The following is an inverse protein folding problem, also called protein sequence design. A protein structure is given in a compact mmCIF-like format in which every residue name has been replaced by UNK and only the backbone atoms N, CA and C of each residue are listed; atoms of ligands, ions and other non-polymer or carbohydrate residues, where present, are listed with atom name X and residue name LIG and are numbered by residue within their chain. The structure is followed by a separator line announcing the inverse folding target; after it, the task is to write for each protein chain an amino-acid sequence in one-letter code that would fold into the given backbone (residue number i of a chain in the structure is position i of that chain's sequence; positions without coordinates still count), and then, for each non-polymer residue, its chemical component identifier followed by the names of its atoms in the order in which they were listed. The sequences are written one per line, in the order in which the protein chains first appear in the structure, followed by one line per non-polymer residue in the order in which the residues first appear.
data_IF_054230782775
#
_entry.id   IF_054230782775
#
_cell.length_a   1.000
_cell.length_b   1.000
_cell.length_c   1.000
_cell.angle_alpha   90.00
_cell.angle_beta   90.00
_cell.angle_gamma   90.00
#
_symmetry.space_group_name_H-M   'P 1'
#
loop_
_entity.id
_entity.type
_entity.pdbx_description
1 polymer ?
#
# COMPACT_ATOMS: atom_id res chain seq x y z
N UNK A 1 6.21 -0.60 -8.58
CA UNK A 1 5.47 -0.03 -7.61
C UNK A 1 6.33 1.55 -7.67
N UNK A 2 5.36 2.73 -7.65
CA UNK A 2 5.44 3.89 -7.95
C UNK A 2 6.33 4.80 -6.57
N UNK A 3 7.01 5.35 -6.60
CA UNK A 3 7.36 6.36 -5.34
C UNK A 3 7.24 7.88 -5.62
N UNK A 4 6.48 8.60 -5.44
CA UNK A 4 6.20 10.09 -5.52
C UNK A 4 6.53 10.73 -4.04
N UNK A 5 7.00 12.20 -4.37
CA UNK A 5 6.93 13.47 -3.41
C UNK A 5 5.85 14.50 -3.37
N UNK A 6 5.35 14.43 -2.22
CA UNK A 6 4.22 15.25 -1.82
C UNK A 6 4.69 16.99 -2.25
N UNK A 7 5.32 17.23 -2.53
CA UNK A 7 6.24 18.58 -3.08
C UNK A 7 6.24 18.41 -4.54
N UNK A 8 5.70 17.76 -5.23
CA UNK A 8 5.43 17.15 -6.38
C UNK A 8 3.83 16.88 -6.77
N UNK A 9 3.35 15.97 -6.13
CA UNK A 9 1.79 14.93 -6.68
C UNK A 9 1.51 15.21 -4.86
N UNK A 10 0.40 15.78 -5.22
CA UNK A 10 -0.77 15.61 -3.70
C UNK A 10 -1.64 14.46 -3.73
N UNK A 11 -1.85 13.74 -2.51
CA UNK A 11 -2.43 12.37 -2.71
C UNK A 11 -3.95 12.95 -3.36
N UNK A 12 -5.26 14.10 -3.28
CA UNK A 12 -5.85 13.96 -4.27
C UNK A 12 -5.74 14.01 -5.63
N UNK A 13 -4.56 14.78 -6.05
CA UNK A 13 -4.24 14.63 -7.83
C UNK A 13 -3.83 12.94 -8.22
N UNK A 14 -3.28 12.63 -7.48
CA UNK A 14 -3.33 10.94 -7.11
C UNK A 14 -4.20 9.81 -7.35
N UNK A 15 -5.45 10.44 -6.59
CA UNK A 15 -6.84 9.79 -6.25
C UNK A 15 -7.26 10.10 -7.38
N UNK A 16 -7.32 11.33 -7.89
CA UNK A 16 -7.93 11.48 -8.87
C UNK A 16 -7.93 10.50 -10.21
N UNK A 17 -6.39 11.09 -10.44
CA UNK A 17 -5.60 9.94 -11.79
C UNK A 17 -5.90 8.73 -11.54
N UNK A 18 -5.91 8.00 -10.47
CA UNK A 18 -6.06 7.07 -10.11
C UNK A 18 -7.58 6.45 -10.93
N UNK A 19 -8.99 7.26 -10.07
CA UNK A 19 -10.25 7.46 -10.29
C UNK A 19 -10.11 7.37 -11.77
N UNK A 20 -9.83 8.10 -12.52
CA UNK A 20 -9.97 8.56 -14.11
C UNK A 20 -9.36 7.45 -14.83
N UNK A 21 -8.52 6.53 -13.95
CA UNK A 21 -8.03 5.42 -14.60
C UNK A 21 -8.93 3.97 -14.53
N UNK A 22 -10.25 4.30 -13.82
CA UNK A 22 -11.19 3.40 -13.64
C UNK A 22 -10.59 2.76 -12.35
N UNK A 23 -9.91 3.10 -11.77
CA UNK A 23 -9.27 2.27 -10.23
C UNK A 23 -10.28 2.90 -9.42
N UNK A 24 -10.13 1.73 -8.43
CA UNK A 24 -10.61 1.90 -7.02
C UNK A 24 -9.39 2.69 -6.62
N UNK A 25 -9.55 3.67 -5.25
CA UNK A 25 -8.53 4.16 -4.87
C UNK A 25 -8.61 4.11 -2.89
N UNK A 26 -7.90 3.27 -2.35
CA UNK A 26 -7.31 2.98 -0.78
C UNK A 26 -6.32 4.36 -0.75
N UNK A 27 -6.63 4.60 0.86
CA UNK A 27 -5.58 5.68 1.09
C UNK A 27 -4.88 5.09 2.78
N UNK A 28 -3.63 4.63 2.20
CA UNK A 28 -2.49 4.10 3.98
C UNK A 28 -2.06 5.37 4.09
N UNK A 29 -2.70 5.57 5.76
CA UNK A 29 -2.64 7.05 6.39
C UNK A 29 -1.25 6.93 7.02
N UNK A 30 -0.22 7.96 6.90
CA UNK A 30 1.31 8.03 7.68
C UNK A 30 0.90 7.60 9.14
N UNK A 31 2.42 6.91 9.41
CA UNK A 31 2.41 6.24 10.79
C UNK A 31 4.13 6.53 10.92
N UNK A 32 4.76 6.34 12.11
CA UNK A 32 5.95 7.20 12.31
C UNK A 32 6.93 5.53 12.59
N UNK A 33 6.50 4.80 13.23
CA UNK A 33 6.69 3.33 13.59
C UNK A 33 6.58 1.97 12.77
N UNK A 34 7.39 1.15 12.64
CA UNK A 34 7.42 -0.01 12.09
C UNK A 34 6.10 -0.25 12.63
N UNK A 35 6.19 -0.34 13.79
CA UNK A 35 4.71 -1.31 14.51
C UNK A 35 3.33 -0.51 13.81
N UNK A 36 3.58 0.40 14.06
CA UNK A 36 2.26 1.48 13.43
C UNK A 36 1.83 1.00 12.16
N UNK A 37 3.35 1.24 11.30
CA UNK A 37 3.08 1.36 9.84
C UNK A 37 1.71 -0.19 9.74
N UNK A 38 2.91 -1.33 10.37
CA UNK A 38 2.32 -2.49 9.91
C UNK A 38 0.55 -2.36 10.44
N UNK A 39 0.55 -2.58 11.53
CA UNK A 39 -1.08 -1.83 12.23
C UNK A 39 -2.09 -0.91 11.12
N UNK A 40 -1.22 0.06 10.70
CA UNK A 40 -2.10 0.86 9.70
C UNK A 40 -2.60 -0.04 8.47
N UNK A 41 -1.35 -0.53 7.82
CA UNK A 41 -1.84 -1.41 6.66
C UNK A 41 -2.37 -2.50 7.06
N UNK A 42 -2.55 -3.47 8.15
CA UNK A 42 -4.01 -4.44 8.52
C UNK A 42 -4.81 -4.26 8.89
N UNK A 43 -5.52 -2.59 9.45
CA UNK A 43 -6.75 -1.72 9.48
C UNK A 43 -7.34 -1.45 8.20
N UNK A 44 -6.78 -1.24 7.28
CA UNK A 44 -7.04 -0.22 6.04
C UNK A 44 -7.29 -1.40 4.54
N UNK A 45 -6.22 -2.22 4.75
CA UNK A 45 -6.52 -3.72 4.15
C UNK A 45 -7.95 -4.59 4.47
N UNK A 46 -7.98 -4.57 5.77
CA UNK A 46 -9.07 -5.27 6.58
C UNK A 46 -8.41 -6.79 6.53
N UNK A 47 -6.94 -6.80 7.24
CA UNK A 47 -6.57 -7.93 6.89
C UNK A 47 -7.06 -8.59 8.56
N UNK A 48 -6.73 -10.07 8.36
CA UNK A 48 -7.62 -11.16 9.34
C UNK A 48 -6.99 -10.79 11.05
N UNK A 49 -8.12 -10.90 11.97
CA UNK A 49 -7.92 -10.64 13.15
C UNK A 49 -6.33 -11.48 14.27
N UNK A 50 -5.89 -12.47 13.54
CA UNK A 50 -4.96 -13.13 13.39
C UNK A 50 -4.03 -12.31 12.94
N UNK A 51 -3.47 -11.39 12.15
CA UNK A 51 -2.56 -10.65 11.42
C UNK A 51 -1.38 -10.23 12.12
N UNK A 52 0.02 -11.01 12.09
CA UNK A 52 1.04 -11.40 13.34
C UNK A 52 1.66 -9.44 13.46
N UNK A 53 1.04 -8.22 12.88
CA UNK A 53 2.19 -7.40 12.97
C UNK A 53 3.57 -7.58 12.48
N UNK A 54 3.99 -8.28 11.81
CA UNK A 54 5.48 -8.57 11.18
C UNK A 54 5.82 -8.39 9.86
N UNK A 55 7.12 -7.96 9.66
CA UNK A 55 7.25 -8.07 7.97
C UNK A 55 6.58 -9.39 6.83
N UNK A 56 6.74 -10.38 7.89
CA UNK A 56 6.11 -12.02 7.39
C UNK A 56 5.06 -11.97 6.95
N UNK A 57 4.02 -11.21 8.08
CA UNK A 57 2.48 -10.94 7.95
C UNK A 57 2.28 -10.76 7.15
N UNK A 58 2.69 -9.36 6.96
CA UNK A 58 2.59 -8.40 5.79
C UNK A 58 2.60 -8.93 4.23
N UNK A 59 3.34 -9.80 4.17
CA UNK A 59 3.94 -10.19 2.73
C UNK A 59 2.93 -11.37 2.68
N UNK A 60 2.53 -12.07 3.62
CA UNK A 60 1.58 -13.24 3.58
C UNK A 60 0.18 -12.58 3.13
N UNK A 61 -0.37 -11.52 4.28
CA UNK A 61 -1.60 -11.01 4.16
C UNK A 61 -1.63 -9.88 2.94
N UNK A 62 -0.79 -9.51 2.33
CA UNK A 62 -0.37 -8.53 1.05
C UNK A 62 -0.94 -9.67 -0.28
N UNK A 63 -0.06 -10.82 -0.15
CA UNK A 63 -0.20 -12.04 -1.17
C UNK A 63 -2.19 -12.56 -1.03
N UNK A 64 -2.63 -12.28 -0.12
CA UNK A 64 -4.08 -13.09 -0.18
C UNK A 64 -5.07 -11.70 -0.31
N UNK A 65 -4.23 -10.61 0.11
CA UNK A 65 -5.02 -9.61 -0.37
C UNK A 65 -5.16 -9.32 -2.13
N UNK A 66 -3.86 -9.72 -2.55
CA UNK A 66 -3.83 -9.64 -3.93
C UNK A 66 -4.59 -10.42 -5.00
N UNK A 67 -4.76 -11.91 -4.29
CA UNK A 67 -5.54 -12.56 -4.86
C UNK A 67 -7.10 -12.48 -4.80
N UNK A 68 -7.25 -11.74 -3.53
CA UNK A 68 -8.69 -11.28 -3.51
C UNK A 68 -9.38 -10.10 -4.62
N UNK A 69 -8.36 -9.21 -4.52
CA UNK A 69 -7.92 -7.73 -5.69
C UNK A 69 -8.79 -8.54 -6.55
N UNK A 70 -7.70 -9.75 -7.19
CA UNK A 70 -7.48 -10.33 -8.67
C UNK A 70 -8.98 -11.18 -8.85
N UNK A 71 -9.94 -12.13 -7.96
CA UNK A 71 -10.48 -12.69 -8.11
C UNK A 71 -11.87 -12.01 -7.86
N UNK A 72 -12.23 -11.00 -7.04
CA UNK A 72 -13.31 -10.46 -6.82
C UNK A 72 -14.17 -9.78 -7.95
N UNK A 73 -13.57 -9.48 -9.04
CA UNK A 73 -14.28 -9.31 -10.84
C UNK A 73 -14.51 -7.73 -10.35
N UNK A 74 -14.12 -6.98 -9.47
CA UNK A 74 -14.49 -5.64 -9.45
C UNK A 74 -13.20 -4.74 -10.31
N UNK A 75 -13.34 -3.58 -10.59
CA UNK A 75 -12.70 -3.03 -10.74
C UNK A 75 -10.64 -2.90 -10.05
N UNK A 76 -9.75 -3.25 -10.98
CA UNK A 76 -8.62 -2.70 -10.44
C UNK A 76 -8.34 -1.68 -9.44
N UNK A 77 -7.57 -1.91 -8.50
CA UNK A 77 -7.25 -1.16 -7.15
C UNK A 77 -5.82 -0.46 -7.31
N UNK A 78 -6.13 0.88 -6.65
CA UNK A 78 -4.53 1.89 -6.66
C UNK A 78 -4.61 1.85 -4.79
N UNK A 79 -4.07 1.69 -4.31
CA UNK A 79 -3.29 2.08 -2.99
C UNK A 79 -2.41 2.96 -2.84
N UNK A 80 -2.52 4.43 -1.54
CA UNK A 80 -1.61 5.17 -2.02
C UNK A 80 -1.55 5.03 -0.52
N UNK A 81 -0.13 4.99 -0.65
CA UNK A 81 0.70 4.75 0.96
C UNK A 81 1.35 5.91 1.65
N UNK A 82 1.00 7.07 2.53
CA UNK A 82 1.63 8.33 3.04
C UNK A 82 2.83 7.72 3.85
N UNK A 83 3.93 8.26 3.53
CA UNK A 83 5.36 7.77 4.22
C UNK A 83 5.81 9.21 5.01
N UNK A 84 5.75 9.74 6.20
CA UNK A 84 6.23 10.23 6.81
C UNK A 84 8.13 10.40 7.07
N UNK A 85 8.61 11.94 6.51
CA UNK A 85 10.17 11.55 6.77
C UNK A 85 10.39 10.75 8.15
N UNK A 86 10.21 10.93 9.28
CA UNK A 86 10.86 10.30 10.01
C UNK A 86 10.83 8.62 9.89
N UNK A 87 9.69 7.96 9.35
CA UNK A 87 9.72 6.50 9.25
C UNK A 87 10.48 6.04 7.43
N UNK A 88 10.63 6.62 6.61
CA UNK A 88 11.52 7.26 5.56
C UNK A 88 12.91 6.40 5.86
N UNK A 89 13.15 7.25 6.80
CA UNK A 89 14.28 6.65 7.35
C UNK A 89 14.85 5.38 8.02
N UNK A 90 13.58 4.73 8.05
CA UNK A 90 13.46 3.79 9.16
C UNK A 90 14.01 2.52 8.47
N UNK A 91 15.03 1.21 8.71
CA UNK A 91 15.33 0.65 7.36
C UNK A 91 14.22 -0.95 6.89
N UNK A 92 13.46 -0.37 7.55
CA UNK A 92 12.17 -1.00 7.49
C UNK A 92 11.10 -0.51 5.92
N UNK A 93 11.42 0.46 5.81
CA UNK A 93 10.64 1.61 4.61
C UNK A 93 11.14 0.51 3.21
N UNK A 94 12.69 -0.03 3.15
CA UNK A 94 13.05 -0.38 1.81
C UNK A 94 12.47 -2.10 2.03
N UNK A 95 12.51 -2.46 3.04
CA UNK A 95 11.96 -3.85 3.07
C UNK A 95 10.11 -3.64 3.00
N UNK A 96 9.61 -2.82 3.53
CA UNK A 96 8.20 -3.04 2.98
C UNK A 96 8.09 -2.39 1.39
N UNK A 97 8.73 -1.49 0.99
CA UNK A 97 8.46 -1.25 -0.08
C UNK A 97 8.89 -2.07 -1.38
N UNK A 98 9.80 -3.60 -0.92
CA UNK A 98 9.94 -4.63 -1.40
C UNK A 98 8.93 -5.16 -1.69
N UNK A 99 8.10 -5.51 -0.09
CA UNK A 99 6.49 -6.49 0.73
C UNK A 99 5.99 -5.77 -1.00
N UNK A 100 5.21 -4.61 -0.99
CA UNK A 100 4.77 -3.98 -1.80
C UNK A 100 4.46 -4.48 -2.96
N UNK A 101 6.22 -4.22 -3.82
CA UNK A 101 6.37 -4.29 -4.97
C UNK A 101 6.12 -5.92 -5.26
N UNK A 102 6.52 -6.95 -4.54
CA UNK A 102 6.28 -8.17 -5.04
C UNK A 102 4.30 -8.66 -5.09
N UNK A 103 4.08 -7.66 -4.03
CA UNK A 103 2.34 -7.60 -4.45
C UNK A 103 1.75 -7.45 -5.53
N UNK A 104 2.37 -6.01 -5.93
CA UNK A 104 1.65 -5.04 -6.93
C UNK A 104 2.07 -6.42 -8.07
N UNK A 105 3.31 -6.67 -7.98
CA UNK A 105 3.70 -7.43 -9.68
C UNK A 105 2.82 -8.74 -9.36
N UNK A 106 2.60 -9.74 -8.15
CA UNK A 106 1.84 -10.67 -8.21
C UNK A 106 0.37 -11.06 -8.53
N UNK A 107 -0.36 -9.52 -7.98
CA UNK A 107 -1.40 -8.98 -9.04
C UNK A 107 -1.45 -8.34 -10.38
N UNK A 108 -0.29 -8.73 -10.98
CA UNK A 108 -0.16 -7.89 -12.63
C UNK A 108 -0.96 -6.87 -12.53
N UNK A 109 -2.13 -6.70 -13.19
CA UNK A 109 -2.98 -5.70 -13.24
C UNK A 109 -3.95 -4.76 -12.64
N UNK A 110 -4.23 -5.87 -11.40
CA UNK A 110 -5.89 -5.84 -11.02
C UNK A 110 -4.86 -5.25 -9.53
N UNK A 111 -3.89 -5.04 -9.36
CA UNK A 111 -3.24 -3.99 -8.01
C UNK A 111 -2.46 -3.05 -8.60
N UNK A 112 -2.56 -2.19 -7.84
CA UNK A 112 -1.66 -0.80 -8.21
C UNK A 112 -0.85 -0.38 -6.82
N UNK A 113 0.69 -0.17 -6.95
CA UNK A 113 0.51 0.61 -5.47
C UNK A 113 1.67 2.41 -5.68
N UNK A 114 0.80 2.76 -4.75
CA UNK A 114 2.05 4.14 -5.27
C UNK A 114 2.32 4.99 -3.94
N UNK A 115 3.75 4.74 -3.17
CA UNK A 115 3.98 5.25 -1.94
C UNK A 115 4.73 6.82 -2.57
N UNK A 116 3.95 8.04 -1.45
CA UNK A 116 4.11 9.52 -1.27
C UNK A 116 4.69 9.31 -0.40
N UNK A 117 5.93 10.08 -0.03
CA UNK A 117 6.89 10.84 0.73
C UNK A 117 6.13 11.92 0.93
N UNK A 118 5.95 12.52 2.24
CA UNK A 118 5.31 13.23 2.67
C UNK A 118 6.37 14.39 3.51
#
# INVERSE_FOLDING_TARGET
MKIYSADTWTIEELREQASDAGRRVLVIPAADTKKEVLQTFGEVLDFPAHYGVNLDALNDSLHDFADTVTDDGKEPLTFIWQVPAVFRSDRSFGIICEILQDAESYAGKSLSVITVCL
#
